data_IF_555452589227
#
_entry.id   IF_555452589227
#
_cell.length_a   1.000
_cell.length_b   1.000
_cell.length_c   1.000
_cell.angle_alpha   90.00
_cell.angle_beta   90.00
_cell.angle_gamma   90.00
#
_symmetry.space_group_name_H-M   'P 1'
#
loop_
_entity.id
_entity.type
_entity.pdbx_description
1 polymer ?
#
# COMPACT_ATOMS: atom_id res chain seq x y z
N UNK A 1 70.37 -37.88 9.56
CA UNK A 1 69.13 -38.52 9.17
C UNK A 1 68.27 -37.52 9.61
N UNK A 2 67.40 -36.59 9.03
CA UNK A 2 66.50 -35.47 9.04
C UNK A 2 65.01 -35.92 8.24
N UNK A 3 64.41 -36.34 9.11
CA UNK A 3 62.81 -36.62 8.14
C UNK A 3 62.49 -35.27 7.98
N UNK A 4 62.01 -35.60 6.77
CA UNK A 4 60.96 -34.47 6.05
C UNK A 4 59.34 -34.28 6.32
N UNK A 5 59.44 -33.15 7.06
CA UNK A 5 57.68 -33.25 6.92
C UNK A 5 56.99 -32.71 6.45
N UNK A 6 55.94 -33.91 5.37
CA UNK A 6 55.24 -32.88 4.19
C UNK A 6 53.54 -32.54 4.98
N UNK A 7 53.82 -31.02 5.16
CA UNK A 7 52.35 -30.62 5.43
C UNK A 7 51.40 -30.64 4.59
N UNK A 8 50.67 -31.38 4.51
CA UNK A 8 49.14 -31.60 3.20
C UNK A 8 48.25 -30.62 3.42
N UNK A 9 48.34 -29.39 3.12
CA UNK A 9 46.77 -28.40 3.45
C UNK A 9 45.76 -29.03 2.28
N UNK A 10 44.88 -29.26 3.00
CA UNK A 10 43.46 -30.25 2.34
C UNK A 10 42.38 -28.65 2.28
N UNK A 11 42.64 -27.88 1.21
CA UNK A 11 41.68 -26.67 0.89
C UNK A 11 40.26 -27.67 0.83
N UNK A 12 39.00 -27.23 2.38
CA UNK A 12 37.73 -27.33 1.60
C UNK A 12 37.32 -25.96 1.06
N UNK A 13 37.10 -26.41 -0.12
CA UNK A 13 36.25 -25.77 -0.86
C UNK A 13 34.97 -26.24 -0.70
N UNK A 14 34.20 -24.89 0.17
CA UNK A 14 32.45 -25.03 0.43
C UNK A 14 31.86 -24.08 -0.87
N UNK A 15 31.49 -25.34 -1.60
CA UNK A 15 30.66 -25.52 -2.38
C UNK A 15 29.30 -24.74 -1.96
N UNK A 16 29.36 -23.12 -1.76
CA UNK A 16 27.63 -22.85 -1.42
C UNK A 16 26.74 -23.41 -2.38
N UNK A 17 25.78 -23.79 -2.29
CA UNK A 17 24.85 -24.65 -2.93
C UNK A 17 23.49 -23.23 -2.61
N UNK A 18 23.62 -22.65 -4.11
CA UNK A 18 22.77 -21.52 -4.75
C UNK A 18 21.36 -22.44 -4.32
N UNK A 19 21.09 -22.53 -3.69
CA UNK A 19 19.21 -23.02 -3.49
C UNK A 19 18.40 -21.91 -4.63
N UNK A 20 18.20 -22.72 -5.77
CA UNK A 20 17.31 -22.11 -6.83
C UNK A 20 16.19 -22.67 -6.24
N UNK A 21 15.34 -21.48 -5.35
CA UNK A 21 14.05 -21.86 -5.17
C UNK A 21 13.37 -22.05 -6.31
N UNK A 22 12.07 -23.29 -5.94
CA UNK A 22 11.43 -24.12 -7.16
C UNK A 22 10.50 -22.35 -7.03
N UNK A 23 10.13 -21.86 -8.37
CA UNK A 23 8.92 -21.10 -8.07
C UNK A 23 8.01 -21.60 -7.10
N UNK A 24 7.45 -20.51 -6.73
CA UNK A 24 5.94 -21.02 -6.37
C UNK A 24 4.76 -21.69 -7.10
N UNK A 25 4.46 -22.56 -6.90
CA UNK A 25 2.77 -22.75 -7.95
C UNK A 25 1.66 -22.53 -7.72
N UNK A 26 2.34 -21.23 -7.25
CA UNK A 26 0.99 -19.88 -7.49
C UNK A 26 0.98 -19.10 -8.98
N UNK A 27 0.83 -20.13 -10.18
CA UNK A 27 0.55 -19.58 -10.69
C UNK A 27 -0.89 -19.52 -11.45
N UNK A 28 -1.38 -17.98 -11.39
CA UNK A 28 -2.18 -17.71 -12.09
C UNK A 28 -2.52 -16.28 -11.89
N UNK A 29 -3.01 -15.67 -12.59
CA UNK A 29 -3.30 -14.05 -12.46
C UNK A 29 -3.85 -13.54 -10.57
N UNK A 30 -2.85 -12.96 -10.44
CA UNK A 30 -3.08 -12.56 -8.88
C UNK A 30 -3.26 -11.09 -8.77
N UNK A 31 -4.19 -10.50 -8.51
CA UNK A 31 -4.42 -8.67 -8.04
C UNK A 31 -4.38 -9.03 -6.32
N UNK A 32 -3.60 -7.28 -6.34
CA UNK A 32 -3.89 -6.83 -5.40
C UNK A 32 -5.11 -6.49 -4.90
N UNK A 33 -5.63 -6.21 -3.68
CA UNK A 33 -6.28 -4.93 -3.47
C UNK A 33 -6.24 -4.99 -1.32
N UNK A 34 -6.39 -3.82 -0.91
CA UNK A 34 -6.09 -3.30 0.42
C UNK A 34 -7.71 -3.59 0.99
N UNK A 35 -7.86 -4.20 2.00
CA UNK A 35 -9.04 -4.38 2.99
C UNK A 35 -8.74 -3.59 3.94
N UNK A 36 -10.22 -2.88 4.73
CA UNK A 36 -10.12 -2.08 5.67
C UNK A 36 -11.43 -2.14 6.59
N UNK A 37 -11.00 -2.60 7.69
CA UNK A 37 -12.42 -2.82 8.78
C UNK A 37 -12.41 -1.55 9.12
N UNK A 38 -13.85 -0.99 9.14
CA UNK A 38 -13.73 0.16 9.42
C UNK A 38 -15.28 0.26 9.99
N UNK A 39 -15.35 1.27 11.27
CA UNK A 39 -16.85 1.96 11.66
C UNK A 39 -17.87 3.00 11.07
N UNK A 40 -17.34 3.75 10.22
CA UNK A 40 -17.01 4.82 8.95
C UNK A 40 -17.21 4.56 7.45
N UNK A 41 -18.56 3.53 7.35
CA UNK A 41 -18.35 3.54 5.37
C UNK A 41 -18.77 4.35 4.74
N UNK A 42 -19.86 4.64 5.51
CA UNK A 42 -20.60 6.16 4.70
C UNK A 42 -19.64 7.42 4.84
N UNK A 43 -19.05 7.60 5.74
CA UNK A 43 -18.09 8.81 5.33
C UNK A 43 -16.72 8.04 4.88
N UNK A 44 -16.19 7.33 4.75
CA UNK A 44 -15.36 6.59 3.67
C UNK A 44 -15.88 6.71 2.54
N UNK A 45 -16.90 6.02 2.22
CA UNK A 45 -17.48 6.15 1.05
C UNK A 45 -17.76 7.85 0.20
N UNK A 46 -18.24 8.74 0.85
CA UNK A 46 -18.19 10.33 0.81
C UNK A 46 -16.85 10.51 0.48
N UNK A 47 -15.45 10.43 1.67
CA UNK A 47 -14.40 11.19 1.10
C UNK A 47 -13.94 10.49 -0.32
N UNK A 48 -13.47 9.27 -0.33
CA UNK A 48 -12.67 8.66 -1.54
C UNK A 48 -13.37 9.30 -2.92
N UNK A 49 -15.35 9.06 -3.14
CA UNK A 49 -15.74 9.68 -3.68
C UNK A 49 -15.70 11.25 -3.97
N UNK A 50 -16.00 11.62 -3.51
CA UNK A 50 -16.03 13.49 -3.62
C UNK A 50 -14.78 14.01 -3.60
N UNK A 51 -13.37 13.56 -2.70
CA UNK A 51 -12.59 14.14 -2.63
C UNK A 51 -11.24 13.27 -3.78
N UNK A 52 -11.49 11.99 -3.73
CA UNK A 52 -10.36 11.98 -4.33
C UNK A 52 -10.50 11.16 -5.45
N UNK A 53 -12.06 11.08 -6.04
CA UNK A 53 -12.80 10.91 -7.33
C UNK A 53 -12.90 9.57 -8.05
N UNK A 54 -12.76 7.96 -7.18
CA UNK A 54 -12.86 7.04 -6.89
C UNK A 54 -14.54 6.80 -7.05
N UNK A 55 -14.43 5.45 -7.81
CA UNK A 55 -15.77 5.40 -8.52
C UNK A 55 -15.91 3.93 -7.36
N UNK A 56 -17.48 3.52 -7.24
CA UNK A 56 -17.84 2.27 -6.23
C UNK A 56 -18.07 1.49 -7.39
N UNK A 57 -17.25 0.38 -7.58
CA UNK A 57 -17.25 -1.17 -7.59
C UNK A 57 -18.33 -1.85 -7.61
N UNK A 58 -18.30 -1.82 -6.10
CA UNK A 58 -19.45 -2.77 -5.91
C UNK A 58 -20.02 -2.42 -3.88
N UNK A 59 -20.83 -2.41 -3.33
CA UNK A 59 -21.71 -1.81 -2.44
C UNK A 59 -22.38 -2.86 -1.39
N UNK A 60 -23.06 -3.29 -0.65
CA UNK A 60 -23.87 -3.69 0.54
C UNK A 60 -23.94 -3.06 1.51
N UNK A 61 -24.31 -3.38 2.49
CA UNK A 61 -25.18 -2.94 3.77
C UNK A 61 -23.85 -2.97 4.90
N UNK A 62 -22.76 -3.78 4.52
CA UNK A 62 -21.51 -4.20 5.51
C UNK A 62 -20.19 -4.00 4.42
N UNK A 63 -19.97 -4.06 2.99
CA UNK A 63 -18.82 -3.75 2.55
C UNK A 63 -19.23 -2.46 1.01
N UNK A 64 -17.98 -2.10 0.99
CA UNK A 64 -17.53 -1.42 0.07
C UNK A 64 -16.60 -1.61 -0.51
N UNK A 65 -16.48 -1.37 -2.26
CA UNK A 65 -15.38 -1.75 -2.89
C UNK A 65 -15.02 -0.89 -4.22
N UNK A 66 -14.44 0.32 -3.75
CA UNK A 66 -13.86 1.28 -4.38
C UNK A 66 -12.88 1.14 -5.76
N UNK A 67 -12.65 1.20 -7.21
CA UNK A 67 -11.56 1.81 -7.61
C UNK A 67 -11.11 2.88 -7.99
N UNK A 68 -9.90 3.31 -8.03
CA UNK A 68 -9.26 4.62 -8.53
C UNK A 68 -9.77 5.39 -9.93
N UNK A 69 -9.79 6.33 -10.08
CA UNK A 69 -10.56 7.50 -11.68
C UNK A 69 -10.04 6.48 -12.61
N UNK A 70 -8.97 5.97 -13.16
CA UNK A 70 -8.68 5.33 -13.92
C UNK A 70 -9.19 3.36 -13.87
N UNK A 71 -9.84 2.96 -12.79
CA UNK A 71 -10.15 1.78 -12.61
C UNK A 71 -9.70 0.60 -12.75
N UNK A 72 -8.23 1.30 -12.28
CA UNK A 72 -6.73 0.28 -12.35
C UNK A 72 -6.94 -0.23 -11.17
N UNK A 73 -6.64 0.33 -10.15
CA UNK A 73 -6.75 -0.65 -8.79
C UNK A 73 -8.38 -0.43 -7.85
N UNK A 74 -8.13 -1.25 -6.80
CA UNK A 74 -9.08 -1.10 -5.93
C UNK A 74 -8.75 -1.65 -4.45
N UNK A 75 -9.52 -0.75 -3.71
CA UNK A 75 -9.91 -0.47 -2.15
C UNK A 75 -11.08 -0.60 -1.92
N UNK A 76 -10.61 -2.34 -0.76
CA UNK A 76 -12.18 -2.10 -0.05
C UNK A 76 -12.12 -1.92 1.66
N UNK A 77 -13.62 -1.36 2.08
CA UNK A 77 -13.80 -1.14 3.18
C UNK A 77 -15.17 -2.06 3.82
N UNK A 78 -15.07 -2.39 4.93
CA UNK A 78 -15.80 -3.42 5.50
C UNK A 78 -16.48 -2.83 6.63
N UNK A 79 -17.49 -3.59 7.39
CA UNK A 79 -17.82 -2.99 8.80
C UNK A 79 -17.23 -3.96 9.81
N UNK A 80 -16.80 -3.64 11.12
CA UNK A 80 -16.45 -4.77 11.51
C UNK A 80 -17.63 -6.00 12.50
N UNK A 81 -17.59 -6.65 12.86
CA UNK A 81 -18.17 -7.86 13.34
C UNK A 81 -19.27 -8.54 12.70
N UNK A 82 -19.55 -8.22 11.38
CA UNK A 82 -20.65 -8.70 10.54
C UNK A 82 -20.43 -10.39 10.53
N UNK A 83 -21.35 -10.60 10.89
CA UNK A 83 -21.74 -12.32 10.79
C UNK A 83 -21.19 -13.15 9.84
N UNK A 84 -21.05 -12.76 8.54
CA UNK A 84 -21.09 -13.35 7.29
C UNK A 84 -19.51 -13.55 7.45
N UNK A 85 -18.61 -12.95 7.96
CA UNK A 85 -16.69 -12.84 8.12
C UNK A 85 -16.43 -13.36 9.39
N UNK A 86 -15.34 -13.63 9.09
CA UNK A 86 -14.94 -14.78 9.46
C UNK A 86 -13.72 -14.00 10.58
N UNK A 87 -13.22 -13.88 12.03
CA UNK A 87 -13.20 -13.44 13.22
C UNK A 87 -11.83 -12.71 12.93
N UNK A 88 -11.42 -13.20 11.91
CA UNK A 88 -10.09 -12.79 10.99
C UNK A 88 -10.04 -11.00 10.74
N UNK A 89 -11.52 -10.85 10.12
CA UNK A 89 -11.57 -9.91 9.58
C UNK A 89 -12.64 -9.11 10.46
N UNK A 90 -13.08 -9.22 11.56
CA UNK A 90 -13.62 -8.34 12.73
C UNK A 90 -13.20 -7.02 13.25
N UNK A 91 -12.02 -7.08 13.58
CA UNK A 91 -11.22 -6.07 14.32
C UNK A 91 -11.23 -4.44 13.64
N UNK A 92 -11.87 -4.04 13.94
CA UNK A 92 -11.65 -2.69 13.09
C UNK A 92 -10.05 -2.47 13.26
N UNK A 93 -9.65 -1.29 12.35
CA UNK A 93 -8.70 -0.65 12.56
C UNK A 93 -8.46 0.69 12.91
N UNK A 94 -7.04 0.50 14.27
CA UNK A 94 -7.02 1.44 15.38
C UNK A 94 -6.18 2.47 14.70
N UNK A 95 -5.76 2.96 13.22
CA UNK A 95 -5.56 4.32 12.92
C UNK A 95 -3.97 4.26 13.08
N UNK A 96 -3.42 3.22 12.78
CA UNK A 96 -1.28 3.19 13.07
C UNK A 96 -0.99 2.00 11.92
N UNK A 97 -0.29 2.17 11.48
CA UNK A 97 0.88 0.91 10.66
C UNK A 97 0.26 0.72 9.39
N UNK A 98 -0.85 1.69 8.87
CA UNK A 98 -0.92 1.93 7.56
C UNK A 98 -0.89 3.21 6.53
N UNK A 99 -0.41 3.40 5.86
CA UNK A 99 -0.37 4.20 4.64
C UNK A 99 -0.89 3.88 3.72
N UNK A 100 -1.50 4.76 2.66
CA UNK A 100 -1.67 4.09 1.18
C UNK A 100 -0.93 5.44 0.59
N UNK A 101 -0.02 4.92 -0.77
CA UNK A 101 0.50 6.02 -1.70
C UNK A 101 -0.40 5.62 -3.04
N UNK A 102 -0.77 7.35 -3.72
CA UNK A 102 -0.92 7.31 -4.82
C UNK A 102 -0.91 8.18 -5.68
N UNK A 103 0.00 7.11 -6.80
CA UNK A 103 0.66 8.32 -7.88
C UNK A 103 -0.11 8.59 -8.45
N UNK A 104 0.87 9.71 -9.41
CA UNK A 104 -0.36 11.18 -9.89
C UNK A 104 0.63 11.73 -11.08
N UNK A 105 0.11 11.95 -11.62
CA UNK A 105 0.89 12.62 -13.07
C UNK A 105 1.28 14.09 -12.16
N UNK A 106 0.23 14.75 -12.14
CA UNK A 106 0.17 16.43 -11.58
C UNK A 106 -0.32 16.29 -9.91
N UNK A 107 0.79 16.20 -9.39
CA UNK A 107 0.86 16.33 -7.93
C UNK A 107 0.39 17.83 -7.39
N UNK A 108 0.74 19.11 -8.18
CA UNK A 108 0.84 20.05 -7.87
C UNK A 108 -0.22 20.71 -8.10
N UNK A 109 -1.01 20.34 -9.18
CA UNK A 109 -2.36 20.36 -9.31
C UNK A 109 -3.54 20.16 -8.28
N UNK A 110 -3.46 18.72 -8.20
CA UNK A 110 -4.28 17.66 -7.03
C UNK A 110 -4.32 18.13 -5.78
N UNK A 111 -2.98 19.05 -5.37
CA UNK A 111 -2.75 19.60 -4.49
C UNK A 111 -3.78 21.04 -3.89
N UNK A 112 -3.72 21.98 -5.03
CA UNK A 112 -3.72 23.42 -5.09
C UNK A 112 -5.52 23.10 -5.29
N UNK A 113 -6.36 21.75 -6.33
CA UNK A 113 -7.56 21.48 -6.12
C UNK A 113 -7.92 21.17 -4.78
N UNK A 114 -7.14 20.30 -3.81
CA UNK A 114 -7.75 19.60 -2.90
C UNK A 114 -7.80 20.82 -1.49
N UNK A 115 -6.69 21.70 -2.03
CA UNK A 115 -6.62 22.88 -0.73
C UNK A 115 -8.14 23.99 -1.10
N UNK A 116 -8.58 24.54 -2.15
CA UNK A 116 -9.07 24.74 -2.47
C UNK A 116 -11.04 24.16 -2.29
N UNK A 117 -10.79 22.66 -2.05
CA UNK A 117 -12.06 22.25 -1.31
C UNK A 117 -11.74 22.03 -0.11
N UNK A 118 -10.75 22.75 0.57
CA UNK A 118 -10.71 22.89 2.45
C UNK A 118 -10.79 21.34 2.69
N UNK A 119 -9.92 20.49 1.74
CA UNK A 119 -9.09 19.31 2.38
C UNK A 119 -8.05 19.72 3.29
N UNK A 120 -7.95 19.17 5.37
CA UNK A 120 -6.49 19.09 5.46
C UNK A 120 -5.41 18.49 4.90
N UNK A 121 -4.38 19.39 5.04
CA UNK A 121 -3.19 18.83 4.50
C UNK A 121 -2.23 18.71 5.46
N UNK A 122 -1.64 17.62 5.74
CA UNK A 122 -1.12 16.96 7.03
C UNK A 122 0.31 16.90 6.91
N UNK A 123 0.86 17.13 5.27
CA UNK A 123 2.02 17.32 4.69
C UNK A 123 2.09 17.87 3.39
N UNK A 124 2.53 19.39 3.66
CA UNK A 124 3.02 20.55 3.05
C UNK A 124 3.48 19.58 1.85
N UNK A 125 2.88 20.36 0.32
CA UNK A 125 3.97 19.58 -0.60
C UNK A 125 5.24 20.37 -0.97
N UNK A 126 6.34 19.32 -1.47
CA UNK A 126 7.35 19.55 -1.32
C UNK A 126 8.04 18.61 -2.22
N UNK A 127 9.37 19.12 -2.35
CA UNK A 127 10.57 18.13 -3.08
C UNK A 127 11.09 17.03 -2.17
N UNK A 128 11.51 15.85 -2.28
CA UNK A 128 12.01 14.63 -1.54
C UNK A 128 13.51 14.59 -2.03
N UNK A 129 14.46 14.46 -1.24
CA UNK A 129 15.91 14.33 -1.95
C UNK A 129 16.09 12.72 -2.92
N UNK A 130 15.36 11.94 -2.86
CA UNK A 130 15.02 10.38 -3.38
C UNK A 130 14.57 10.79 -4.84
N UNK A 131 13.78 12.11 -5.12
CA UNK A 131 13.20 12.34 -6.34
C UNK A 131 11.81 12.51 -6.59
N UNK A 132 11.58 12.54 -5.22
CA UNK A 132 9.81 12.47 -5.15
C UNK A 132 8.92 13.75 -4.72
N UNK A 133 8.22 14.08 -5.76
CA UNK A 133 7.58 15.75 -4.83
C UNK A 133 6.00 14.99 -4.72
N UNK A 134 5.59 15.59 -3.44
CA UNK A 134 4.11 14.47 -2.73
C UNK A 134 3.91 15.82 -2.02
N UNK A 135 2.76 15.01 -1.13
CA UNK A 135 2.24 16.25 -0.19
C UNK A 135 1.05 14.87 0.42
N UNK A 136 0.79 15.30 2.05
CA UNK A 136 -0.19 13.85 2.09
C UNK A 136 -1.46 14.63 2.93
N UNK A 137 -2.40 14.12 2.84
CA UNK A 137 -3.86 14.17 3.71
C UNK A 137 -4.18 12.79 4.68
N UNK A 138 -5.52 13.21 5.31
CA UNK A 138 -5.34 12.28 6.00
C UNK A 138 -7.35 11.59 5.58
N UNK A 139 -7.39 10.19 5.21
CA UNK A 139 -8.91 10.25 5.50
C UNK A 139 -9.91 9.68 6.64
N UNK A 140 -11.65 9.52 6.73
CA UNK A 140 -12.02 9.61 7.77
C UNK A 140 -11.22 8.36 8.83
N UNK A 141 -10.75 7.19 8.74
CA UNK A 141 -10.58 6.46 9.47
C UNK A 141 -9.26 6.82 9.93
N UNK A 142 -8.45 7.94 9.56
CA UNK A 142 -6.73 8.07 10.11
C UNK A 142 -5.58 7.61 9.18
N UNK A 143 -6.38 6.91 8.16
CA UNK A 143 -5.13 6.61 7.30
C UNK A 143 -4.55 7.63 6.38
N UNK A 144 -3.00 7.74 6.49
CA UNK A 144 -2.22 8.59 5.99
C UNK A 144 -2.26 8.29 4.43
N UNK A 145 -2.79 9.51 3.30
CA UNK A 145 -2.66 9.23 2.25
C UNK A 145 -1.48 10.23 1.04
N UNK A 146 -0.79 9.68 1.48
CA UNK A 146 0.48 10.07 0.45
C UNK A 146 0.61 10.30 -0.88
N UNK A 147 0.25 11.44 -1.64
CA UNK A 147 0.05 11.70 -3.35
C UNK A 147 1.33 11.86 -3.93
N UNK A 148 1.52 11.17 -5.11
CA UNK A 148 3.01 11.58 -5.38
C UNK A 148 3.29 11.22 -6.67
N UNK A 149 4.35 12.64 -6.95
CA UNK A 149 4.88 12.68 -8.36
C UNK A 149 6.29 12.35 -8.26
N UNK A 150 6.58 10.90 -9.05
CA UNK A 150 8.35 10.77 -9.35
C UNK A 150 8.99 11.50 -10.32
N UNK A 151 9.70 12.70 -9.75
CA UNK A 151 10.43 13.28 -10.33
C UNK A 151 11.03 12.46 -11.29
N UNK A 152 11.55 12.17 -12.68
CA UNK A 152 12.86 11.45 -13.60
C UNK A 152 13.96 11.93 -12.97
N UNK A 153 14.77 10.65 -12.17
CA UNK A 153 16.11 11.06 -11.86
C UNK A 153 17.00 10.86 -13.65
#
# INVERSE_FOLDING_TARGET
MKRLLTLVVVCLASCALAQTGTPSKLQGKMKLNAGIVTEKLEETKAFYTSVLGFGVSFENEFYLLLHTPNGEDEISFLLPNHPSQQALFHKPFQQQGLYLTIEVDEVDQIYHELKKKGVEIEIDIRDEAWGDRHFAIQDPNGIGIDLVTHTKQ
#
